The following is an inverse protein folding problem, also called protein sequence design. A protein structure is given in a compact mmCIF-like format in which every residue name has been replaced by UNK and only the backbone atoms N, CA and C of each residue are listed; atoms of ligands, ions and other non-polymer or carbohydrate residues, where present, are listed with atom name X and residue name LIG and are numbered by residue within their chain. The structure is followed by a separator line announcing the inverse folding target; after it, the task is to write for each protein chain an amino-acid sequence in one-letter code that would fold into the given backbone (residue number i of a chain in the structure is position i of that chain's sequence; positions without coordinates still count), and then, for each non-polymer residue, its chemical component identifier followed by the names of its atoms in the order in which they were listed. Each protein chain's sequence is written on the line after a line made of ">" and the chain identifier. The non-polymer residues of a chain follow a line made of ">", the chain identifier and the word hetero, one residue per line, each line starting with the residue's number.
data_IF_589469995375
#
_entry.id   IF_589469995375
#
_cell.length_a   1.000
_cell.length_b   1.000
_cell.length_c   1.000
_cell.angle_alpha   90.00
_cell.angle_beta   90.00
_cell.angle_gamma   90.00
#
_symmetry.space_group_name_H-M   'P 1'
#
loop_
_entity.id
_entity.type
_entity.pdbx_description
1 polymer ?
#
# COMPACT_ATOMS: atom_id res chain seq x y z
N UNK A 1 -41.03 1.95 -8.01
CA UNK A 1 -40.12 2.97 -8.70
C UNK A 1 -39.66 2.87 -9.42
N UNK A 2 -40.17 4.00 -10.54
CA UNK A 2 -39.68 3.28 -12.21
C UNK A 2 -38.13 4.02 -12.40
N UNK A 3 -37.30 3.24 -13.13
CA UNK A 3 -35.60 3.17 -12.92
C UNK A 3 -35.59 4.58 -13.69
N UNK A 4 -34.43 5.50 -13.64
CA UNK A 4 -34.09 6.63 -14.27
C UNK A 4 -33.99 6.25 -15.93
N UNK A 5 -34.37 6.99 -17.18
CA UNK A 5 -34.62 6.65 -18.63
C UNK A 5 -32.55 6.41 -19.13
N UNK A 6 -32.10 7.17 -18.01
CA UNK A 6 -30.55 6.86 -18.37
C UNK A 6 -30.26 5.25 -17.42
N UNK A 7 -30.56 5.05 -16.26
CA UNK A 7 -30.77 3.35 -16.31
C UNK A 7 -31.02 2.29 -16.95
N UNK A 8 -32.19 2.44 -17.47
CA UNK A 8 -32.80 1.55 -18.73
C UNK A 8 -31.91 1.84 -19.47
N UNK A 9 -31.34 2.52 -20.37
CA UNK A 9 -30.14 2.38 -21.25
C UNK A 9 -28.96 1.86 -20.96
N UNK A 10 -28.64 1.67 -19.72
CA UNK A 10 -27.02 1.36 -19.47
C UNK A 10 -27.75 -0.07 -19.52
N UNK A 11 -28.48 -0.70 -18.68
CA UNK A 11 -28.98 -2.23 -19.13
C UNK A 11 -29.22 -2.62 -20.00
N UNK A 12 -29.42 -1.41 -21.43
CA UNK A 12 -29.29 -2.22 -22.74
C UNK A 12 -27.46 -2.14 -23.24
N UNK A 13 -27.35 -1.36 -22.70
CA UNK A 13 -25.78 -1.25 -23.53
C UNK A 13 -24.82 -2.41 -22.39
N UNK A 14 -25.20 -2.95 -21.52
CA UNK A 14 -24.55 -4.11 -20.89
C UNK A 14 -24.97 -5.36 -21.41
N UNK A 15 -26.13 -5.38 -22.40
CA UNK A 15 -26.63 -6.50 -23.12
C UNK A 15 -25.00 -7.23 -23.66
N UNK A 16 -25.71 -8.42 -23.98
CA UNK A 16 -24.64 -9.31 -25.21
C UNK A 16 -25.31 -9.10 -26.58
N UNK A 17 -26.35 -8.88 -26.77
CA UNK A 17 -27.21 -8.82 -27.89
C UNK A 17 -26.66 -7.29 -28.28
N UNK A 18 -26.19 -7.24 -29.66
CA UNK A 18 -25.59 -5.97 -30.35
C UNK A 18 -26.41 -5.13 -30.81
N UNK A 19 -28.25 -5.47 -31.42
CA UNK A 19 -28.97 -5.03 -31.14
C UNK A 19 -29.88 -4.20 -29.99
N UNK A 20 -29.86 -4.90 -28.63
CA UNK A 20 -29.73 -4.10 -27.71
C UNK A 20 -28.77 -2.90 -27.00
N UNK A 21 -27.78 -3.08 -27.33
CA UNK A 21 -26.69 -2.38 -27.10
C UNK A 21 -27.09 -1.17 -28.28
N UNK A 22 -27.44 -1.65 -29.27
CA UNK A 22 -27.53 -0.42 -30.40
C UNK A 22 -28.30 0.66 -30.09
N UNK A 23 -29.91 -0.22 -29.52
CA UNK A 23 -31.32 0.48 -28.71
C UNK A 23 -30.79 1.51 -28.05
N UNK A 24 -29.09 1.28 -26.78
CA UNK A 24 -29.34 1.64 -25.87
C UNK A 24 -28.28 3.18 -25.84
N UNK A 25 -27.55 3.00 -27.61
CA UNK A 25 -26.41 3.80 -28.07
C UNK A 25 -27.59 5.18 -28.14
N UNK A 26 -28.91 4.81 -29.24
CA UNK A 26 -29.81 5.97 -29.65
C UNK A 26 -30.50 6.41 -28.61
N UNK A 27 -30.93 5.59 -27.53
CA UNK A 27 -31.57 5.97 -26.60
C UNK A 27 -30.51 7.32 -25.53
N UNK A 28 -29.36 6.75 -25.39
CA UNK A 28 -28.33 8.18 -24.67
C UNK A 28 -28.27 8.93 -25.86
N UNK A 29 -28.53 9.18 -26.97
CA UNK A 29 -28.50 10.31 -27.77
C UNK A 29 -29.49 11.63 -27.26
N UNK A 30 -30.36 10.87 -27.00
CA UNK A 30 -31.59 11.54 -25.98
C UNK A 30 -31.43 12.58 -25.06
N UNK A 31 -30.35 12.02 -24.01
CA UNK A 31 -30.22 12.16 -23.24
C UNK A 31 -29.47 13.27 -23.02
N UNK A 32 -28.81 14.64 -23.33
CA UNK A 32 -28.03 15.80 -22.91
C UNK A 32 -27.07 16.00 -21.91
N UNK A 33 -26.69 15.03 -21.28
CA UNK A 33 -25.89 14.99 -20.13
C UNK A 33 -24.62 14.54 -20.03
N UNK A 34 -23.73 15.50 -19.56
CA UNK A 34 -22.05 14.69 -19.53
C UNK A 34 -21.94 12.78 -19.41
N UNK A 35 -23.09 12.67 -18.19
CA UNK A 35 -22.73 10.88 -18.42
C UNK A 35 -23.08 10.26 -19.47
N UNK A 36 -23.84 11.20 -20.04
CA UNK A 36 -24.38 10.17 -21.60
C UNK A 36 -22.76 9.82 -22.38
N UNK A 37 -22.34 11.63 -22.64
CA UNK A 37 -21.04 11.67 -23.63
C UNK A 37 -20.22 10.58 -22.79
N UNK A 38 -19.82 10.50 -21.53
CA UNK A 38 -18.98 9.44 -21.27
C UNK A 38 -19.01 8.17 -21.99
N UNK A 39 -20.15 7.43 -21.26
CA UNK A 39 -20.84 6.07 -22.11
C UNK A 39 -20.38 6.11 -23.74
N UNK A 40 -20.74 7.55 -23.99
CA UNK A 40 -20.51 7.26 -26.00
C UNK A 40 -19.21 6.96 -25.93
N UNK A 41 -18.31 7.90 -25.44
CA UNK A 41 -16.44 7.47 -25.63
C UNK A 41 -16.05 6.38 -25.24
N UNK A 42 -17.06 5.33 -24.11
CA UNK A 42 -16.37 3.97 -23.79
C UNK A 42 -16.59 3.00 -24.97
N UNK A 43 -18.01 3.58 -25.93
CA UNK A 43 -18.78 2.64 -26.45
C UNK A 43 -17.90 2.67 -28.31
N UNK A 44 -17.04 3.77 -28.28
CA UNK A 44 -16.23 4.28 -29.34
C UNK A 44 -15.56 2.64 -29.63
N UNK A 45 -15.27 1.75 -28.64
CA UNK A 45 -14.31 0.75 -28.99
C UNK A 45 -14.97 -0.70 -28.58
N UNK A 46 -16.43 -0.57 -28.43
CA UNK A 46 -17.61 -1.59 -28.88
C UNK A 46 -16.91 -2.74 -29.94
N UNK A 47 -16.84 -3.95 -29.78
CA UNK A 47 -16.58 -4.87 -30.78
C UNK A 47 -17.98 -4.65 -31.75
N UNK A 48 -19.07 -4.57 -31.86
CA UNK A 48 -19.74 -4.67 -32.99
C UNK A 48 -19.82 -3.14 -33.52
N UNK A 49 -19.29 -2.97 -35.21
CA UNK A 49 -18.96 -1.95 -35.71
C UNK A 49 -19.93 -0.92 -35.83
N UNK A 50 -21.40 -1.10 -35.74
CA UNK A 50 -22.47 -0.72 -36.04
C UNK A 50 -22.75 0.33 -34.82
N UNK A 51 -22.72 -0.46 -33.60
CA UNK A 51 -22.24 0.30 -31.88
C UNK A 51 -21.40 1.44 -32.39
N UNK A 52 -20.37 1.19 -33.06
CA UNK A 52 -18.86 1.65 -32.67
C UNK A 52 -19.70 3.15 -33.29
N UNK A 53 -20.20 3.24 -35.05
CA UNK A 53 -20.51 4.33 -35.27
C UNK A 53 -21.73 5.19 -34.99
N UNK A 54 -22.74 4.63 -34.14
CA UNK A 54 -23.54 5.28 -33.41
C UNK A 54 -22.77 5.95 -31.90
N UNK A 55 -22.59 5.22 -31.71
CA UNK A 55 -21.08 5.89 -30.43
C UNK A 55 -20.62 7.44 -30.86
N UNK A 56 -19.91 7.16 -31.73
CA UNK A 56 -19.23 8.19 -32.45
C UNK A 56 -20.25 9.43 -33.12
N UNK A 57 -21.07 8.88 -34.04
CA UNK A 57 -21.82 9.86 -33.90
C UNK A 57 -22.92 10.89 -32.65
N UNK A 58 -23.35 10.09 -31.57
CA UNK A 58 -23.59 10.25 -30.64
C UNK A 58 -22.98 10.97 -29.70
N UNK A 59 -21.43 11.00 -29.37
CA UNK A 59 -20.24 12.15 -28.85
C UNK A 59 -20.19 13.46 -30.11
N UNK A 60 -20.49 13.15 -31.20
CA UNK A 60 -20.33 14.51 -32.17
C UNK A 60 -21.39 15.25 -31.59
N UNK A 61 -22.85 14.64 -31.64
CA UNK A 61 -24.02 15.40 -31.68
C UNK A 61 -24.41 15.90 -30.00
N UNK A 62 -23.85 15.09 -28.81
CA UNK A 62 -23.39 16.15 -27.80
C UNK A 62 -22.93 17.49 -27.66
N UNK A 63 -21.49 16.87 -28.02
CA UNK A 63 -20.47 17.98 -28.36
C UNK A 63 -21.11 19.56 -28.67
N UNK A 64 -21.76 18.78 -30.09
CA UNK A 64 -22.51 20.28 -30.90
C UNK A 64 -23.58 20.68 -30.25
N UNK A 65 -24.61 19.58 -29.46
CA UNK A 65 -25.25 20.43 -28.35
C UNK A 65 -25.23 21.14 -27.24
N UNK A 66 -22.86 21.16 -27.15
CA UNK A 66 -22.68 21.75 -26.05
C UNK A 66 -22.60 21.29 -24.79
N UNK A 67 -22.67 19.70 -24.61
CA UNK A 67 -22.07 18.69 -23.54
C UNK A 67 -20.78 18.85 -23.91
N UNK A 68 -19.88 19.43 -22.67
CA UNK A 68 -18.91 18.99 -22.56
C UNK A 68 -18.94 18.16 -21.54
N UNK A 69 -18.02 17.53 -21.61
CA UNK A 69 -17.32 16.49 -20.44
C UNK A 69 -16.39 17.77 -19.42
N UNK A 70 -17.74 17.85 -18.32
CA UNK A 70 -16.86 18.71 -17.10
C UNK A 70 -15.38 17.57 -16.90
N UNK A 71 -14.00 18.51 -17.48
CA UNK A 71 -13.23 17.70 -17.00
C UNK A 71 -13.23 17.31 -15.26
N UNK A 72 -13.24 16.04 -15.30
CA UNK A 72 -13.60 15.94 -13.74
C UNK A 72 -13.01 16.96 -12.71
N UNK A 73 -13.91 18.12 -12.87
CA UNK A 73 -13.16 18.65 -11.43
C UNK A 73 -13.54 17.97 -10.40
N UNK A 74 -12.32 18.01 -9.79
CA UNK A 74 -12.29 16.85 -8.79
C UNK A 74 -12.92 17.78 -7.80
N UNK A 75 -14.19 17.20 -8.14
CA UNK A 75 -14.84 17.10 -6.43
C UNK A 75 -13.56 16.43 -4.93
N UNK A 76 -13.54 17.49 -4.42
CA UNK A 76 -12.57 16.56 -3.80
C UNK A 76 -13.24 15.08 -3.85
N UNK A 77 -12.53 13.79 -3.98
CA UNK A 77 -12.99 13.19 -4.10
C UNK A 77 -12.59 12.17 -3.11
N UNK A 78 -13.17 12.25 -1.79
CA UNK A 78 -13.25 11.76 -0.41
C UNK A 78 -12.45 12.96 -0.15
N UNK A 79 -11.45 14.03 0.41
CA UNK A 79 -10.82 14.82 1.25
C UNK A 79 -11.11 14.28 2.70
N UNK A 80 -10.65 13.36 2.82
CA UNK A 80 -9.60 12.33 4.11
C UNK A 80 -10.84 12.49 5.16
N UNK A 81 -11.79 13.77 5.50
CA UNK A 81 -13.22 13.71 6.92
C UNK A 81 -13.79 12.06 6.71
N UNK A 82 -14.02 11.37 6.18
CA UNK A 82 -14.98 10.87 6.26
C UNK A 82 -14.28 9.14 5.78
N UNK A 83 -13.12 8.75 6.41
CA UNK A 83 -12.64 7.98 6.43
C UNK A 83 -13.07 7.65 7.64
N UNK A 84 -14.03 6.42 7.76
CA UNK A 84 -14.01 5.70 9.61
C UNK A 84 -13.68 4.42 9.46
N UNK A 85 -13.23 3.62 8.29
CA UNK A 85 -13.07 2.26 8.59
C UNK A 85 -12.00 2.20 7.83
N UNK A 86 -10.66 0.83 8.34
CA UNK A 86 -9.45 0.72 7.85
C UNK A 86 -9.22 0.36 6.19
N UNK A 87 -10.46 -0.12 5.93
CA UNK A 87 -10.67 -0.44 4.27
C UNK A 87 -11.27 0.86 3.57
N UNK A 88 -11.37 1.59 3.80
CA UNK A 88 -11.75 3.28 3.48
C UNK A 88 -10.22 3.76 3.21
N UNK A 89 -9.27 3.29 4.24
CA UNK A 89 -8.46 3.68 4.10
C UNK A 89 -7.39 3.27 3.33
N UNK A 90 -7.43 2.01 3.07
CA UNK A 90 -6.20 1.01 2.45
C UNK A 90 -7.21 1.43 0.57
N UNK A 91 -8.35 1.44 0.47
CA UNK A 91 -8.66 1.90 -0.91
C UNK A 91 -7.92 3.68 -1.61
N UNK A 92 -8.22 4.35 -0.12
CA UNK A 92 -7.37 5.42 -0.43
C UNK A 92 -5.72 5.72 -0.57
N UNK A 93 -5.34 4.38 0.05
CA UNK A 93 -4.04 3.94 0.02
C UNK A 93 -3.51 3.89 -1.95
N UNK A 94 -4.73 2.74 -1.85
CA UNK A 94 -4.81 1.73 -3.58
C UNK A 94 -4.76 3.54 -4.25
N UNK A 95 -5.62 4.41 -4.22
CA UNK A 95 -5.69 5.27 -5.35
C UNK A 95 -4.50 6.14 -4.91
N UNK A 96 -3.67 6.98 -4.00
CA UNK A 96 -2.91 7.62 -3.58
C UNK A 96 -1.50 6.79 -4.45
N UNK A 97 -1.41 5.03 -4.34
CA UNK A 97 -0.49 4.26 -4.71
C UNK A 97 -0.52 4.36 -6.82
N UNK A 98 -1.69 4.56 -7.35
CA UNK A 98 -1.91 4.26 -8.76
C UNK A 98 -1.82 5.86 -9.31
N UNK A 99 -2.14 6.44 -8.65
CA UNK A 99 -1.28 8.20 -9.13
C UNK A 99 0.34 8.19 -9.28
N UNK A 100 0.95 7.66 -8.30
CA UNK A 100 2.39 7.58 -8.46
C UNK A 100 3.26 6.23 -8.79
N UNK A 101 2.55 5.56 -9.65
CA UNK A 101 3.03 4.07 -9.03
C UNK A 101 4.21 4.08 -9.88
N UNK A 102 4.38 4.51 -10.98
CA UNK A 102 5.98 3.90 -11.57
C UNK A 102 7.10 4.59 -10.26
N UNK A 103 6.77 6.19 -9.58
CA UNK A 103 7.73 6.48 -8.53
C UNK A 103 7.93 5.64 -7.30
N UNK A 104 7.08 5.24 -6.65
CA UNK A 104 6.82 4.19 -5.74
C UNK A 104 7.49 3.16 -5.94
N UNK A 105 7.43 2.30 -7.37
CA UNK A 105 7.72 1.03 -7.65
C UNK A 105 9.23 1.33 -7.80
N UNK A 106 9.62 2.21 -8.41
CA UNK A 106 11.20 2.66 -8.49
C UNK A 106 11.94 2.44 -7.05
N UNK A 107 11.12 3.98 -5.94
CA UNK A 107 11.45 3.68 -5.06
C UNK A 107 11.68 2.49 -3.86
N UNK A 108 10.62 1.83 -4.40
CA UNK A 108 10.43 0.55 -3.28
C UNK A 108 11.49 -0.71 -3.56
N UNK A 109 11.47 -0.38 -5.09
CA UNK A 109 12.73 -1.61 -5.60
C UNK A 109 14.31 -1.27 -4.90
N UNK A 110 14.66 -0.01 -5.53
CA UNK A 110 15.60 0.75 -4.44
C UNK A 110 15.91 0.38 -3.42
N UNK A 111 14.72 0.32 -2.37
CA UNK A 111 14.92 0.15 -0.76
C UNK A 111 14.71 -1.06 -0.58
N UNK A 112 14.28 -2.09 -1.53
CA UNK A 112 14.65 -3.21 -0.89
C UNK A 112 15.14 -4.30 -1.74
N UNK A 113 16.09 -3.80 -2.30
CA UNK A 113 17.21 -4.31 -3.21
C UNK A 113 18.21 -5.22 -2.43
N UNK A 114 18.58 -4.90 -1.05
CA UNK A 114 19.19 -5.75 -0.34
C UNK A 114 18.66 -6.59 0.61
N UNK A 115 17.21 -6.72 0.53
CA UNK A 115 16.07 -7.31 1.26
C UNK A 115 15.62 -8.50 0.05
N UNK A 116 15.24 -8.05 -0.66
CA UNK A 116 14.98 -8.88 -2.11
C UNK A 116 16.50 -10.09 -2.41
N UNK A 117 17.43 -9.42 -2.18
CA UNK A 117 18.17 -10.36 -2.50
C UNK A 117 19.03 -11.72 -1.54
N UNK A 118 18.65 -10.86 -0.19
CA UNK A 118 19.01 -12.02 1.06
C UNK A 118 17.75 -12.86 1.06
N UNK A 119 16.21 -12.05 0.82
CA UNK A 119 15.48 -13.63 0.68
C UNK A 119 15.35 -14.35 -0.30
N UNK A 120 16.00 -13.79 -1.29
CA UNK A 120 16.09 -14.87 -2.75
C UNK A 120 17.15 -15.66 -1.95
N UNK A 121 18.46 -15.58 -1.73
CA UNK A 121 19.57 -16.36 -1.29
C UNK A 121 18.80 -16.97 0.03
N UNK A 122 17.89 -16.55 1.06
CA UNK A 122 17.48 -17.39 1.82
C UNK A 122 16.52 -18.50 0.96
N UNK A 123 15.71 -18.22 0.37
CA UNK A 123 15.19 -19.12 -0.13
C UNK A 123 15.34 -20.32 -1.26
N UNK A 124 16.15 -19.60 -1.75
CA UNK A 124 17.32 -20.55 -2.85
C UNK A 124 18.30 -21.03 -2.07
N UNK A 125 18.27 -21.25 -1.25
CA UNK A 125 19.45 -21.70 -0.09
C UNK A 125 19.59 -23.12 -0.67
N UNK A 126 18.74 -24.09 -0.21
CA UNK A 126 19.08 -25.01 -0.47
C UNK A 126 19.43 -25.93 -2.18
N UNK A 127 19.26 -25.22 -2.82
CA UNK A 127 19.45 -25.30 -4.47
C UNK A 127 21.13 -24.78 -4.46
N UNK A 128 21.46 -23.69 -3.97
CA UNK A 128 22.42 -23.10 -3.67
C UNK A 128 23.80 -23.39 -3.34
N UNK A 129 23.82 -24.07 -1.82
CA UNK A 129 24.61 -24.74 -1.29
C UNK A 129 24.86 -26.24 -0.35
N UNK A 130 25.13 -26.88 -1.25
CA UNK A 130 25.13 -28.67 -1.26
C UNK A 130 24.90 -28.74 0.57
N UNK A 131 26.06 -28.06 1.21
CA UNK A 131 25.62 -28.47 2.38
C UNK A 131 24.71 -27.90 3.41
N UNK A 132 23.88 -28.33 3.53
CA UNK A 132 22.60 -28.53 4.69
C UNK A 132 22.86 -27.68 5.64
N UNK A 133 24.36 -28.31 6.77
CA UNK A 133 24.58 -27.94 8.59
C UNK A 133 25.57 -26.98 7.83
N UNK A 134 26.24 -26.38 6.95
CA UNK A 134 27.12 -25.22 6.53
C UNK A 134 25.99 -23.95 6.92
N UNK A 135 25.14 -24.11 6.19
CA UNK A 135 23.61 -23.48 5.82
C UNK A 135 23.36 -22.97 7.24
N UNK A 136 23.10 -24.17 7.79
CA UNK A 136 22.22 -24.38 9.35
C UNK A 136 22.62 -23.28 10.18
N UNK A 137 24.02 -23.70 10.35
CA UNK A 137 25.12 -23.10 11.58
C UNK A 137 25.28 -21.60 11.03
N UNK A 138 25.89 -21.15 9.87
CA UNK A 138 25.92 -20.07 9.64
C UNK A 138 24.81 -18.82 9.46
N UNK A 139 24.34 -19.50 8.73
CA UNK A 139 22.79 -18.41 8.13
C UNK A 139 21.49 -18.42 9.73
N UNK A 140 21.78 -19.57 10.23
CA UNK A 140 21.24 -19.61 11.59
C UNK A 140 21.32 -18.35 12.57
N UNK A 141 22.82 -18.50 12.46
CA UNK A 141 23.24 -17.54 13.61
C UNK A 141 23.57 -15.89 13.16
N UNK A 142 23.68 -15.62 11.57
CA UNK A 142 23.68 -14.43 10.36
C UNK A 142 22.42 -13.91 10.55
N UNK A 143 21.34 -15.22 10.20
CA UNK A 143 19.97 -14.30 9.93
C UNK A 143 19.55 -13.29 10.75
N UNK A 144 19.19 -13.10 11.93
CA UNK A 144 19.09 -12.42 12.83
C UNK A 144 19.84 -10.89 13.01
N UNK A 145 21.32 -10.91 12.94
CA UNK A 145 21.87 -9.90 12.71
C UNK A 145 21.55 -9.21 11.37
N UNK A 146 21.45 -9.67 10.25
CA UNK A 146 20.53 -9.11 8.90
C UNK A 146 19.61 -8.84 9.39
N UNK A 147 18.53 -9.51 9.95
CA UNK A 147 17.48 -8.58 10.20
C UNK A 147 17.72 -7.02 10.94
N UNK A 148 18.07 -7.34 11.89
CA UNK A 148 18.70 -6.45 12.96
C UNK A 148 19.35 -5.13 12.29
N UNK A 149 20.49 -5.27 11.04
CA UNK A 149 20.75 -4.19 10.21
C UNK A 149 19.78 -4.05 9.29
N UNK A 150 19.26 -4.68 8.91
CA UNK A 150 18.10 -4.21 7.75
C UNK A 150 16.87 -3.51 8.37
N UNK A 151 16.47 -3.67 9.53
CA UNK A 151 15.97 -2.90 10.60
C UNK A 151 16.05 -1.45 11.48
N UNK A 152 17.56 -1.30 11.52
CA UNK A 152 18.01 0.02 11.63
C UNK A 152 18.55 0.61 10.87
N UNK A 153 19.19 0.31 9.93
CA UNK A 153 20.19 0.56 8.57
C UNK A 153 19.14 0.71 7.43
N UNK A 154 18.34 0.08 7.07
CA UNK A 154 17.58 -0.03 5.72
C UNK A 154 15.99 0.40 5.98
N UNK A 155 15.43 0.60 6.95
CA UNK A 155 14.26 0.96 7.54
C UNK A 155 14.13 2.48 7.18
N UNK A 156 15.22 3.33 7.90
CA UNK A 156 15.15 4.83 7.78
C UNK A 156 15.09 5.07 6.12
N UNK A 157 15.53 4.85 5.57
CA UNK A 157 16.05 4.50 3.72
C UNK A 157 14.80 4.38 3.06
N UNK A 158 14.14 3.70 3.46
CA UNK A 158 12.62 2.87 2.80
C UNK A 158 11.63 4.09 3.11
N UNK A 159 11.70 4.90 4.35
CA UNK A 159 11.04 6.17 4.56
C UNK A 159 10.82 7.28 3.82
N UNK A 160 12.03 7.41 3.82
CA UNK A 160 12.77 8.59 3.11
C UNK A 160 12.48 8.08 1.42
N UNK A 161 12.22 7.15 1.17
CA UNK A 161 12.57 7.19 -0.63
C UNK A 161 10.69 6.83 -0.92
N UNK A 162 10.69 5.53 -0.23
CA UNK A 162 9.19 4.98 -0.68
C UNK A 162 8.04 6.11 0.19
N UNK A 163 8.45 6.61 1.09
CA UNK A 163 7.47 7.64 1.53
C UNK A 163 7.24 8.78 0.89
N UNK A 164 8.59 9.53 0.39
CA UNK A 164 8.06 10.53 -0.23
C UNK A 164 7.88 10.55 -1.64
N UNK A 165 8.10 9.48 -2.44
CA UNK A 165 7.45 8.54 -3.72
C UNK A 165 5.93 8.73 -3.13
N UNK A 166 5.17 8.32 -2.01
CA UNK A 166 3.91 7.64 -1.61
C UNK A 166 3.58 9.62 -1.52
N UNK A 167 4.25 10.55 -0.75
CA UNK A 167 3.51 11.93 -1.06
C UNK A 167 3.40 12.47 -1.80
N UNK A 168 4.33 12.13 -2.97
CA UNK A 168 4.05 12.74 -4.22
C UNK A 168 2.57 12.20 -4.63
N UNK A 169 2.02 11.20 -4.74
CA UNK A 169 0.75 10.92 -4.67
C UNK A 169 -0.66 11.70 -4.52
N UNK A 170 -0.43 12.23 -3.50
CA UNK A 170 -1.56 13.14 -2.55
C UNK A 170 -1.76 14.23 -3.89
N UNK A 171 -3.29 14.66 -3.74
CA UNK A 171 -3.44 16.00 -4.05
C UNK A 171 -3.20 17.12 -3.62
N UNK A 172 -2.91 17.24 -2.40
CA UNK A 172 -2.06 18.60 -2.09
C UNK A 172 -0.67 19.12 -2.12
N UNK A 173 -0.97 20.32 -3.28
CA UNK A 173 0.38 20.94 -3.82
C UNK A 173 1.47 20.73 -2.70
N UNK A 174 1.56 21.10 -1.67
CA UNK A 174 2.39 21.33 -0.52
C UNK A 174 3.10 20.42 -0.19
N UNK A 175 2.16 19.27 -0.39
CA UNK A 175 3.02 17.38 0.03
C UNK A 175 3.60 17.28 -0.99
N UNK A 176 3.24 17.31 -2.73
CA UNK A 176 3.62 16.78 -3.68
C UNK A 176 4.99 17.97 -3.96
N UNK A 177 5.09 19.30 -3.38
CA UNK A 177 6.29 20.16 -3.77
C UNK A 177 7.25 19.44 -2.65
N UNK A 178 6.82 19.37 -1.12
CA UNK A 178 7.66 18.17 -0.72
C UNK A 178 9.05 16.99 -0.55
N UNK A 179 7.88 15.91 -1.14
CA UNK A 179 7.51 14.79 -2.13
C UNK A 179 8.89 15.03 -3.07
N UNK A 180 9.22 16.22 -4.34
CA UNK A 180 9.95 16.23 -5.40
C UNK A 180 11.61 17.25 -4.85
N UNK A 181 11.40 17.49 -3.54
CA UNK A 181 12.80 17.60 -3.03
C UNK A 181 13.61 16.72 -3.10
N UNK A 182 14.99 16.30 -3.63
CA UNK A 182 15.85 15.74 -3.06
C UNK A 182 16.26 15.69 -1.72
N UNK A 183 15.95 14.30 -1.14
CA UNK A 183 16.36 14.11 0.12
C UNK A 183 18.06 14.48 -0.04
N UNK A 184 18.33 15.08 1.14
CA UNK A 184 19.72 15.16 1.56
C UNK A 184 20.08 14.02 2.78
N UNK A 185 21.59 13.23 2.67
CA UNK A 185 22.19 12.71 3.43
C UNK A 185 21.89 12.61 5.04
N UNK A 186 22.19 14.20 5.52
CA UNK A 186 21.33 14.54 7.08
C UNK A 186 19.96 14.43 7.48
N UNK A 187 19.03 13.89 6.38
CA UNK A 187 17.78 13.59 6.97
C UNK A 187 17.81 12.10 7.20
N UNK A 188 18.68 11.45 6.46
CA UNK A 188 18.89 9.98 7.02
C UNK A 188 19.24 10.04 8.57
N UNK A 189 20.15 10.66 8.83
CA UNK A 189 20.37 11.01 10.34
C UNK A 189 19.59 11.14 10.80
N UNK A 190 18.39 12.18 10.73
CA UNK A 190 17.37 12.71 11.46
C UNK A 190 16.72 11.80 12.17
N UNK A 191 16.27 10.82 10.64
CA UNK A 191 15.84 9.98 10.89
C UNK A 191 16.07 8.29 11.72
N UNK A 192 17.50 8.08 12.01
CA UNK A 192 17.78 7.05 12.46
C UNK A 192 17.93 7.23 13.78
N UNK A 193 17.75 8.13 14.90
CA UNK A 193 16.88 8.32 16.17
C UNK A 193 15.57 7.50 16.53
N UNK A 194 14.97 8.06 15.88
CA UNK A 194 13.22 8.00 15.65
C UNK A 194 13.08 6.28 15.31
N UNK A 195 13.33 6.04 14.37
CA UNK A 195 13.96 4.97 13.42
C UNK A 195 14.69 3.29 14.79
N UNK A 196 15.41 4.36 15.44
CA UNK A 196 16.20 3.18 16.42
C UNK A 196 15.11 2.87 17.54
N UNK A 197 14.42 3.75 18.20
CA UNK A 197 13.69 3.72 19.05
C UNK A 197 11.99 2.82 18.78
N UNK A 198 12.01 2.77 17.48
CA UNK A 198 10.73 1.96 16.82
C UNK A 198 11.40 0.74 16.44
N UNK A 199 12.85 0.58 16.17
CA UNK A 199 13.36 -0.65 15.84
C UNK A 199 13.70 -1.57 17.23
N UNK A 200 13.75 -1.13 17.83
CA UNK A 200 14.43 -1.90 19.19
C UNK A 200 14.12 -3.00 19.87
N UNK A 201 12.51 -2.40 20.21
CA UNK A 201 11.85 -3.81 20.18
C UNK A 201 11.23 -4.75 19.00
N UNK A 202 11.55 -4.26 18.22
CA UNK A 202 11.96 -5.20 16.89
C UNK A 202 13.10 -6.25 17.25
N UNK A 203 14.26 -6.13 17.15
CA UNK A 203 15.75 -6.52 17.12
C UNK A 203 15.57 -7.26 18.50
N UNK A 204 14.93 -6.49 19.79
CA UNK A 204 14.87 -7.14 21.49
C UNK A 204 14.02 -8.43 21.17
N UNK A 205 12.73 -8.57 20.68
CA UNK A 205 12.06 -9.76 20.37
C UNK A 205 12.39 -10.63 19.25
N UNK A 206 12.80 -10.31 18.27
CA UNK A 206 13.74 -11.37 17.76
C UNK A 206 14.79 -11.71 18.11
N UNK A 207 15.69 -11.45 18.92
CA UNK A 207 16.90 -11.96 19.37
C UNK A 207 16.07 -12.69 20.53
N UNK A 208 14.86 -12.72 21.67
CA UNK A 208 14.52 -13.54 22.27
C UNK A 208 13.78 -14.83 21.70
N UNK A 209 13.00 -14.68 20.45
CA UNK A 209 12.87 -15.35 19.75
C UNK A 209 14.18 -16.58 19.25
N UNK A 210 15.30 -15.91 18.93
CA UNK A 210 16.62 -17.28 18.23
C UNK A 210 16.94 -17.35 19.71
N UNK A 211 17.04 -16.56 20.63
CA UNK A 211 17.84 -17.01 21.73
C UNK A 211 17.76 -18.17 23.03
N UNK A 212 15.87 -17.97 22.94
CA UNK A 212 15.09 -19.06 23.84
C UNK A 212 14.72 -20.22 22.92
N UNK A 213 15.18 -20.25 21.59
CA UNK A 213 15.24 -21.36 20.49
C UNK A 213 13.74 -21.47 20.71
N UNK A 214 13.07 -20.77 20.64
CA UNK A 214 11.31 -21.23 21.11
C UNK A 214 10.71 -21.72 19.87
N UNK A 215 10.08 -23.05 20.36
CA UNK A 215 8.99 -23.96 19.93
C UNK A 215 7.83 -23.12 18.89
N UNK A 216 6.84 -23.49 17.95
CA UNK A 216 6.58 -22.80 17.21
C UNK A 216 5.59 -22.42 17.53
N UNK A 217 4.70 -22.50 18.91
CA UNK A 217 3.70 -21.70 19.50
C UNK A 217 4.39 -20.15 19.98
N UNK A 218 5.73 -20.29 20.61
CA UNK A 218 6.41 -19.29 21.23
C UNK A 218 6.91 -18.46 20.45
N UNK A 219 7.75 -18.62 18.95
CA UNK A 219 7.57 -17.86 18.06
C UNK A 219 6.39 -17.09 17.88
N UNK A 220 5.54 -17.81 17.09
CA UNK A 220 4.25 -16.42 16.73
C UNK A 220 3.69 -16.09 17.59
N UNK A 221 3.70 -16.10 19.20
CA UNK A 221 3.15 -15.14 20.15
C UNK A 221 4.10 -13.84 19.95
N UNK A 222 5.70 -14.27 19.92
CA UNK A 222 6.58 -13.15 19.80
C UNK A 222 6.18 -12.17 18.82
N UNK A 223 6.36 -12.63 17.24
CA UNK A 223 6.23 -12.02 16.31
C UNK A 223 4.55 -10.88 16.40
N UNK A 224 3.58 -11.62 16.97
CA UNK A 224 2.45 -11.29 17.33
C UNK A 224 2.77 -9.84 17.91
N UNK A 225 3.19 -9.78 18.98
CA UNK A 225 4.14 -8.84 20.16
C UNK A 225 4.93 -7.73 19.52
N UNK A 226 5.65 -8.14 19.01
CA UNK A 226 6.23 -7.74 17.79
C UNK A 226 5.56 -6.24 16.73
N UNK A 227 4.78 -7.16 16.02
CA UNK A 227 4.04 -6.70 15.41
C UNK A 227 3.38 -4.96 16.27
N UNK A 228 2.69 -5.64 17.28
CA UNK A 228 1.91 -4.54 17.81
C UNK A 228 2.46 -3.44 18.55
N UNK A 229 3.59 -3.78 18.89
CA UNK A 229 5.00 -2.58 19.09
C UNK A 229 4.85 -1.67 18.02
N UNK A 230 5.24 -2.34 17.14
CA UNK A 230 5.56 -1.55 15.85
C UNK A 230 4.70 -1.01 15.31
N UNK A 231 3.66 -1.44 15.49
CA UNK A 231 1.85 -0.69 14.38
C UNK A 231 1.62 0.38 15.22
N UNK A 232 2.09 0.58 16.62
CA UNK A 232 1.02 1.20 17.57
C UNK A 232 1.63 2.71 17.27
N UNK A 233 3.24 2.83 16.93
CA UNK A 233 3.79 4.10 17.36
C UNK A 233 4.15 5.29 15.65
N UNK A 234 3.24 5.81 15.42
CA UNK A 234 3.12 6.83 14.21
C UNK A 234 4.61 7.71 13.93
N UNK A 235 6.02 7.29 15.02
CA UNK A 235 7.07 8.09 14.71
C UNK A 235 7.54 8.65 13.10
N UNK A 236 7.60 7.29 12.30
CA UNK A 236 8.31 7.67 10.95
C UNK A 236 7.54 8.72 10.13
N UNK A 237 6.23 8.02 10.28
CA UNK A 237 5.20 9.05 9.25
C UNK A 237 4.92 10.15 9.94
N UNK A 238 5.45 10.87 10.93
CA UNK A 238 5.25 11.74 11.68
C UNK A 238 6.45 12.80 11.12
N UNK A 239 8.05 11.79 11.36
CA UNK A 239 9.13 12.79 11.34
C UNK A 239 9.07 13.20 9.62
N UNK A 240 8.19 12.49 8.78
CA UNK A 240 8.28 12.38 7.45
C UNK A 240 7.75 13.74 6.95
N UNK A 241 6.09 14.01 7.64
CA UNK A 241 5.44 14.84 7.68
C UNK A 241 5.83 16.14 8.15
N UNK A 242 6.44 16.06 9.14
CA UNK A 242 6.94 17.09 10.12
C UNK A 242 8.63 17.89 9.60
N UNK A 243 8.77 16.89 8.13
CA UNK A 243 10.19 17.54 7.60
C UNK A 243 11.46 17.26 8.47
N UNK A 244 11.61 16.16 9.00
CA UNK A 244 12.58 15.63 10.05
C UNK A 244 12.97 16.25 11.50
N UNK A 245 12.07 17.29 12.03
CA UNK A 245 11.59 17.74 12.96
C UNK A 245 11.62 16.97 14.09
N UNK A 246 12.81 16.28 14.87
CA UNK A 246 12.42 15.62 15.79
C UNK A 246 11.62 16.18 17.21
N UNK A 247 11.87 17.03 17.94
CA UNK A 247 11.26 17.76 18.96
C UNK A 247 9.73 17.50 18.58
N UNK A 248 9.10 18.08 17.51
CA UNK A 248 7.62 18.29 16.85
C UNK A 248 7.30 16.59 17.03
N UNK A 249 7.75 16.27 16.01
CA UNK A 249 7.41 14.45 16.09
C UNK A 249 7.00 13.59 17.35
N UNK A 250 8.36 14.12 18.26
CA UNK A 250 8.28 12.95 19.71
C UNK A 250 7.06 13.84 20.24
N UNK A 251 6.59 15.26 20.37
CA UNK A 251 5.89 16.04 21.43
C UNK A 251 4.52 15.23 20.19
N UNK A 252 4.07 15.56 19.31
CA UNK A 252 2.81 14.98 18.53
C UNK A 252 2.67 13.49 18.89
N UNK A 253 4.11 12.77 18.39
CA UNK A 253 3.94 11.42 18.55
C UNK A 253 2.99 10.98 20.00
N UNK A 254 3.31 11.70 21.32
CA UNK A 254 2.17 11.94 22.75
C UNK A 254 0.96 11.81 22.42
N UNK A 255 1.17 13.15 21.71
CA UNK A 255 -0.17 13.96 22.07
C UNK A 255 -1.31 12.84 20.89
N UNK A 256 -0.66 11.92 19.99
CA UNK A 256 -1.83 11.58 19.13
C UNK A 256 -2.10 9.62 20.19
N UNK A 257 -0.84 9.47 20.67
CA UNK A 257 -0.80 8.21 21.95
C UNK A 257 -1.73 8.30 22.82
N UNK A 258 -2.05 9.64 23.13
CA UNK A 258 -2.53 9.98 24.72
C UNK A 258 -4.00 10.31 24.46
N UNK A 259 -4.46 11.15 23.46
CA UNK A 259 -5.16 12.28 23.49
C UNK A 259 -6.24 11.56 22.23
N UNK A 260 -5.61 10.79 21.46
CA UNK A 260 -6.57 10.39 20.16
C UNK A 260 -6.64 8.69 20.29
N UNK A 261 -5.76 8.29 20.95
CA UNK A 261 -5.90 6.75 21.55
C UNK A 261 -6.96 6.32 21.13
N UNK A 262 -8.74 6.21 21.27
CA UNK A 262 -9.46 5.94 20.88
C UNK A 262 -9.62 5.82 19.28
N UNK A 263 -9.57 6.97 18.77
CA UNK A 263 -9.45 6.86 17.70
C UNK A 263 -8.69 5.76 16.31
N UNK A 264 -6.98 6.36 17.45
CA UNK A 264 -6.29 5.53 16.58
C UNK A 264 -6.35 4.00 17.16
N UNK A 265 -7.03 3.20 18.40
CA UNK A 265 -7.09 1.92 18.63
C UNK A 265 -8.16 1.33 17.51
N UNK A 266 -8.86 2.16 16.49
CA UNK A 266 -9.94 1.45 16.00
C UNK A 266 -8.86 1.26 14.66
N UNK A 267 -8.40 1.81 13.86
CA UNK A 267 -7.66 1.86 12.63
C UNK A 267 -6.69 1.33 12.12
N UNK A 268 -5.70 0.96 13.33
CA UNK A 268 -4.51 0.75 13.47
C UNK A 268 -4.79 -0.81 14.07
N UNK A 269 -5.15 -1.23 14.96
CA UNK A 269 -5.55 -2.93 14.68
C UNK A 269 -5.87 -3.56 13.63
N UNK A 270 -7.02 -3.01 13.60
CA UNK A 270 -7.98 -3.63 12.34
C UNK A 270 -7.08 -3.91 11.03
N UNK A 271 -6.03 -2.94 10.64
CA UNK A 271 -5.35 -3.36 9.89
C UNK A 271 -4.25 -4.11 10.00
N UNK A 272 -3.39 -4.36 11.03
CA UNK A 272 -2.49 -4.86 11.60
C UNK A 272 -3.14 -6.31 11.48
N UNK A 273 -4.61 -6.77 12.13
CA UNK A 273 -5.39 -7.89 11.87
C UNK A 273 -5.73 -8.30 10.62
N UNK A 274 -5.83 -7.65 9.72
CA UNK A 274 -5.74 -7.89 7.98
C UNK A 274 -4.03 -8.25 7.65
N UNK A 275 -3.23 -7.19 7.79
CA UNK A 275 -1.73 -7.20 7.19
C UNK A 275 -1.39 -9.09 7.70
N UNK A 276 -1.12 -8.82 9.36
CA UNK A 276 -1.34 -10.31 9.57
C UNK A 276 -2.09 -11.74 9.13
N UNK A 277 -3.09 -11.45 9.09
CA UNK A 277 -3.99 -12.50 7.77
C UNK A 277 -3.41 -12.92 6.70
N UNK A 278 -3.20 -11.68 6.56
CA UNK A 278 -2.27 -11.30 4.63
C UNK A 278 -0.38 -12.10 4.85
N UNK A 279 0.28 -12.26 6.08
CA UNK A 279 1.58 -13.24 6.27
C UNK A 279 1.39 -14.03 6.57
N UNK A 280 0.06 -14.33 7.34
CA UNK A 280 -0.61 -16.05 7.84
C UNK A 280 -0.98 -16.68 6.32
N UNK A 281 -1.77 -16.20 5.31
CA UNK A 281 -2.14 -16.77 4.12
C UNK A 281 -1.16 -16.43 3.25
N UNK A 282 0.46 -15.55 3.11
CA UNK A 282 1.38 -15.94 2.38
C UNK A 282 2.21 -17.27 2.84
N UNK A 283 2.19 -17.48 3.70
CA UNK A 283 3.05 -18.42 4.83
C UNK A 283 2.13 -19.71 4.71
N UNK A 284 0.64 -19.83 4.62
CA UNK A 284 0.54 -21.29 4.38
C UNK A 284 0.40 -21.47 3.05
N UNK A 285 -0.07 -20.76 2.00
CA UNK A 285 -0.08 -20.73 0.67
C UNK A 285 1.70 -21.26 0.10
N UNK A 286 2.38 -20.68 0.88
CA UNK A 286 4.14 -21.08 0.48
C UNK A 286 4.11 -22.54 0.69
N UNK A 287 3.74 -22.96 1.75
CA UNK A 287 3.28 -24.57 3.05
C UNK A 287 2.70 -25.63 1.92
N UNK A 288 1.26 -24.74 1.38
CA UNK A 288 0.68 -25.70 0.58
C UNK A 288 0.91 -26.20 -1.01
N UNK A 289 1.20 -24.95 -1.65
CA UNK A 289 1.82 -24.55 -3.35
C UNK A 289 2.85 -24.83 -3.73
N UNK A 290 4.10 -25.68 -2.44
CA UNK A 290 5.20 -26.02 -2.75
C UNK A 290 5.00 -27.59 -2.15
N UNK A 291 4.85 -28.31 -2.97
CA UNK A 291 5.20 -29.42 -2.51
C UNK A 291 6.49 -30.13 -2.59
N UNK A 292 7.83 -29.43 -1.34
CA UNK A 292 8.79 -29.89 -1.02
C UNK A 292 8.89 -30.82 -0.49
N UNK A 293 9.49 -32.01 -0.74
CA UNK A 293 9.63 -33.71 0.05
C UNK A 293 10.31 -33.50 1.16
N UNK A 294 10.36 -32.25 1.77
CA UNK A 294 11.47 -32.64 2.85
C UNK A 294 11.24 -31.23 3.51
N UNK A 295 10.87 -30.75 5.24
CA UNK A 295 10.38 -29.97 5.88
C UNK A 295 10.87 -28.49 5.50
N UNK A 296 9.95 -27.62 5.66
CA UNK A 296 9.86 -26.25 5.10
C UNK A 296 11.08 -25.84 6.40
N UNK A 297 11.96 -25.65 6.03
CA UNK A 297 13.39 -24.81 7.07
C UNK A 297 13.23 -24.02 7.55
N UNK A 298 13.77 -23.34 8.50
CA UNK A 298 13.52 -21.77 9.37
C UNK A 298 14.08 -20.86 8.10
N UNK A 299 15.14 -20.76 7.35
CA UNK A 299 15.63 -19.89 6.79
C UNK A 299 15.04 -19.72 5.21
N UNK A 300 14.21 -20.89 4.77
CA UNK A 300 13.32 -20.64 3.84
C UNK A 300 12.16 -20.30 4.24
N UNK A 301 11.49 -20.21 5.21
CA UNK A 301 10.51 -19.66 5.90
C UNK A 301 10.90 -17.79 6.43
N UNK A 302 12.10 -17.62 6.99
CA UNK A 302 12.81 -16.44 6.80
C UNK A 302 12.89 -15.61 5.16
N UNK A 303 12.98 -16.20 4.47
CA UNK A 303 13.23 -16.07 2.81
C UNK A 303 11.57 -15.14 2.68
N UNK A 304 11.23 -16.16 2.65
CA UNK A 304 9.59 -15.72 1.98
C UNK A 304 8.75 -14.95 2.52
N UNK A 305 9.44 -14.34 4.09
CA UNK A 305 8.73 -13.52 4.99
C UNK A 305 9.58 -11.83 4.59
N UNK A 306 10.61 -12.26 4.51
CA UNK A 306 11.71 -11.12 3.90
C UNK A 306 10.61 -10.26 2.04
N UNK A 307 10.89 -11.57 1.55
CA UNK A 307 10.24 -11.23 0.00
C UNK A 307 8.78 -10.93 0.11
N UNK A 308 7.74 -11.42 1.00
CA UNK A 308 6.55 -10.68 1.30
C UNK A 308 6.95 -9.43 1.89
N UNK A 309 7.79 -9.11 3.07
CA UNK A 309 7.90 -7.90 3.57
C UNK A 309 8.47 -7.09 2.64
N UNK A 310 8.97 -6.90 1.56
CA UNK A 310 9.70 -6.48 0.48
C UNK A 310 8.30 -5.60 -0.48
N UNK A 311 7.50 -6.48 -0.72
CA UNK A 311 6.34 -6.16 -1.82
C UNK A 311 5.85 -5.68 -1.02
N UNK A 312 4.88 -5.73 0.59
CA UNK A 312 4.24 -4.88 1.16
C UNK A 312 4.60 -3.84 1.42
N UNK A 313 5.71 -3.62 1.83
CA UNK A 313 6.23 -2.70 2.33
C UNK A 313 6.26 -1.27 1.77
N UNK A 314 5.49 -1.09 0.70
CA UNK A 314 5.09 0.43 -0.02
C UNK A 314 3.76 0.92 0.42
N UNK A 315 2.84 -0.07 0.52
CA UNK A 315 1.72 -0.16 0.73
C UNK A 315 1.52 0.11 2.02
N UNK A 316 2.78 -0.28 3.24
CA UNK A 316 2.18 -0.26 4.72
C UNK A 316 2.70 1.13 4.61
N UNK A 317 3.92 1.46 4.29
CA UNK A 317 4.50 3.09 4.42
C UNK A 317 3.55 4.24 4.00
N UNK A 318 2.61 3.43 2.64
CA UNK A 318 1.32 4.82 2.45
C UNK A 318 0.05 4.46 3.44
N UNK A 319 -0.02 3.85 3.64
CA UNK A 319 -1.04 3.29 4.74
C UNK A 319 -0.67 4.03 5.91
N UNK A 320 0.19 3.63 6.61
CA UNK A 320 1.31 5.08 7.74
C UNK A 320 0.76 5.97 7.77
N UNK A 321 1.46 6.80 6.41
CA UNK A 321 1.82 8.06 5.72
C UNK A 321 0.05 8.80 5.96
N UNK A 322 -0.62 7.90 5.89
CA UNK A 322 -2.04 8.63 5.68
C UNK A 322 -2.73 8.72 6.74
N UNK A 323 -2.59 7.11 7.72
CA UNK A 323 -3.59 7.20 8.87
C UNK A 323 -2.90 8.56 9.79
N UNK A 324 -1.10 8.41 9.58
CA UNK A 324 -1.19 9.55 10.18
C UNK A 324 -1.37 11.11 9.91
N UNK A 325 -1.60 11.13 9.23
CA UNK A 325 -2.63 12.99 8.74
C UNK A 325 -3.98 12.67 9.02
N UNK A 326 -4.60 11.73 8.84
CA UNK A 326 -6.10 11.76 9.88
C UNK A 326 -5.58 11.69 11.44
N UNK A 327 -4.96 11.46 12.11
CA UNK A 327 -4.53 11.70 13.32
C UNK A 327 -3.91 12.89 13.59
N UNK A 328 -3.51 13.51 13.24
CA UNK A 328 -2.96 15.00 13.26
C UNK A 328 -3.87 16.11 13.08
N UNK A 329 -4.37 15.79 11.97
CA UNK A 329 -6.18 16.63 11.52
C UNK A 329 -5.78 17.44 10.83
N UNK A 330 -4.20 16.93 10.19
CA UNK A 330 -3.84 17.88 8.69
C UNK A 330 -5.17 17.67 8.07
N UNK A 331 -5.65 18.69 7.43
CA UNK A 331 -6.52 18.61 6.44
C UNK A 331 -6.21 18.69 4.84
N UNK A 332 -6.44 17.38 4.36
CA UNK A 332 -5.79 17.30 3.08
C UNK A 332 -6.58 18.36 2.09
N UNK A 333 -6.19 19.81 2.03
CA UNK A 333 -6.60 20.69 1.09
C UNK A 333 -5.70 20.91 -0.04
#
# INVERSE_FOLDING_TARGET
>A
MTASAFETCLLKIESTDPAARQEGVLALHRIPEPRSLQVLQALIADADPVVREYAIEGVNRLVRAGVRLRKPRAEPRRECATLRDALDVADEVFCIFRRNAAAIMAAALVAGVVKILIGAVFLLSPYVFDSARVIENSLGSMGPALLVIHQLFLRPFAWLTVGRAFMGGFLDPVVRQQARVPWQPWEYWAFFPVNLVQALPICFFAWVIIAARLGGDSFWLAIALLWWVHATLPLLPLQLINAGRMPDTLQQTWTIWWERAADGRALLPTFLIQLGLLYLLIFINVKTFVPMPWGFDFIQSLGTLLLADALLDPFWIGYRILVTRLLTGEPTK
#
